data_IF_086870063368
#
_entry.id   IF_086870063368
#
_cell.length_a   1.000
_cell.length_b   1.000
_cell.length_c   1.000
_cell.angle_alpha   90.00
_cell.angle_beta   90.00
_cell.angle_gamma   90.00
#
_symmetry.space_group_name_H-M   'P 1'
#
loop_
_entity.id
_entity.type
_entity.pdbx_description
1 polymer ?
#
# COMPACT_ATOMS: atom_id res chain seq x y z
N UNK A 1 4.44 -31.56 21.92
CA UNK A 1 4.08 -32.12 23.56
C UNK A 1 4.02 -30.80 23.75
N UNK A 2 3.43 -30.56 24.80
CA UNK A 2 2.81 -28.81 25.30
C UNK A 2 2.95 -29.32 26.78
N UNK A 3 4.03 -28.53 27.16
CA UNK A 3 4.18 -27.66 28.37
C UNK A 3 3.39 -27.46 29.74
N UNK A 4 2.71 -26.62 28.72
CA UNK A 4 1.30 -26.08 29.40
C UNK A 4 0.62 -27.21 29.49
N UNK A 5 0.18 -28.46 29.45
CA UNK A 5 -0.67 -29.28 29.47
C UNK A 5 -0.66 -29.74 31.16
N UNK A 6 -1.98 -29.76 31.63
CA UNK A 6 -2.10 -30.25 33.24
C UNK A 6 -1.95 -31.63 32.91
N UNK A 7 -1.85 -32.66 31.84
CA UNK A 7 -1.45 -34.00 32.05
C UNK A 7 0.30 -34.02 31.19
N UNK A 8 1.03 -33.04 30.69
CA UNK A 8 2.11 -33.04 30.83
C UNK A 8 2.99 -33.86 31.04
N UNK A 9 3.51 -34.75 29.97
CA UNK A 9 4.34 -36.00 30.13
C UNK A 9 5.70 -35.89 29.91
N UNK A 10 6.70 -35.59 30.27
CA UNK A 10 8.12 -35.50 29.86
C UNK A 10 8.56 -36.49 29.05
N UNK A 11 8.43 -37.66 29.01
CA UNK A 11 9.07 -38.91 28.45
C UNK A 11 7.91 -39.58 27.66
N UNK A 12 7.18 -39.04 27.13
CA UNK A 12 6.12 -39.13 25.89
C UNK A 12 6.84 -39.08 24.74
N UNK A 13 7.03 -39.34 23.40
CA UNK A 13 7.50 -39.57 22.13
C UNK A 13 6.92 -39.41 21.29
N UNK A 14 5.36 -39.07 21.54
CA UNK A 14 4.47 -39.53 20.46
C UNK A 14 3.34 -38.30 21.22
N UNK A 15 2.95 -37.67 20.14
CA UNK A 15 1.58 -36.61 20.46
C UNK A 15 0.90 -37.46 20.02
N UNK A 16 -0.34 -37.76 21.02
CA UNK A 16 -1.64 -38.39 21.10
C UNK A 16 -3.33 -38.01 20.96
N UNK A 17 -2.66 -36.26 21.16
CA UNK A 17 -3.67 -35.71 21.06
C UNK A 17 -4.77 -35.42 22.72
N UNK A 18 -4.21 -35.87 23.75
CA UNK A 18 -4.36 -36.00 25.10
C UNK A 18 -4.45 -35.25 25.47
N UNK A 19 -3.85 -34.12 25.33
CA UNK A 19 -3.70 -32.75 26.18
C UNK A 19 -4.62 -32.06 27.13
N UNK A 20 -4.56 -32.34 28.24
CA UNK A 20 -5.93 -31.44 28.73
C UNK A 20 -5.29 -30.05 29.73
N UNK A 21 -6.18 -28.78 29.74
CA UNK A 21 -5.52 -27.58 29.94
C UNK A 21 -6.54 -27.47 31.68
N UNK A 22 -6.17 -26.43 32.69
CA UNK A 22 -7.28 -25.98 32.99
C UNK A 22 -8.02 -25.45 32.79
N UNK A 23 -9.57 -26.07 32.81
CA UNK A 23 -10.40 -25.11 32.01
C UNK A 23 -10.91 -23.98 33.13
N UNK A 24 -10.49 -22.85 33.46
CA UNK A 24 -10.94 -21.90 34.03
C UNK A 24 -12.07 -21.27 33.40
N UNK A 25 -12.91 -21.52 34.42
CA UNK A 25 -14.45 -20.87 34.10
C UNK A 25 -14.41 -19.68 33.58
N UNK A 26 -15.02 -20.09 32.29
CA UNK A 26 -15.13 -18.58 31.32
C UNK A 26 -15.65 -17.41 32.15
N UNK A 27 -14.83 -16.35 32.01
CA UNK A 27 -15.27 -14.79 33.23
C UNK A 27 -16.97 -15.12 32.64
N UNK A 28 -17.96 -14.94 33.84
CA UNK A 28 -19.28 -15.17 33.48
C UNK A 28 -19.68 -13.80 33.31
N UNK A 29 -19.64 -13.53 31.73
CA UNK A 29 -19.79 -12.23 31.32
C UNK A 29 -21.73 -12.76 30.34
N UNK A 30 -22.40 -11.51 30.63
CA UNK A 30 -23.25 -11.35 30.18
C UNK A 30 -23.68 -10.05 29.49
N UNK A 31 -24.26 -10.19 28.21
CA UNK A 31 -23.61 -9.35 27.04
C UNK A 31 -25.42 -8.87 26.50
N UNK A 32 -25.95 -8.34 26.64
CA UNK A 32 -27.36 -7.99 25.48
C UNK A 32 -27.57 -6.99 24.65
N UNK A 33 -27.70 -7.35 23.74
CA UNK A 33 -28.13 -6.94 22.18
C UNK A 33 -29.19 -6.27 22.14
N UNK A 34 -29.65 -5.23 21.73
CA UNK A 34 -31.27 -4.68 21.40
C UNK A 34 -31.36 -4.66 19.33
N UNK A 35 -31.95 -5.79 19.09
CA UNK A 35 -31.66 -6.05 17.65
C UNK A 35 -32.52 -5.00 16.93
N UNK A 36 -33.67 -4.62 17.76
CA UNK A 36 -34.67 -3.35 17.24
C UNK A 36 -34.14 -1.85 17.28
N UNK A 37 -32.58 -1.92 17.98
CA UNK A 37 -32.50 -0.51 18.21
C UNK A 37 -31.12 0.28 17.15
N UNK A 38 -31.28 1.08 16.05
CA UNK A 38 -30.09 1.18 15.61
C UNK A 38 -29.51 2.51 16.38
N UNK A 39 -27.70 2.27 16.58
CA UNK A 39 -26.97 3.98 17.13
C UNK A 39 -26.05 3.93 16.00
N UNK A 40 -26.37 3.59 14.51
CA UNK A 40 -25.30 4.11 13.18
C UNK A 40 -25.05 3.09 13.10
N UNK A 41 -23.94 3.57 11.35
CA UNK A 41 -23.21 2.54 10.92
C UNK A 41 -22.35 1.95 11.29
N UNK A 42 -21.77 0.64 11.25
CA UNK A 42 -20.58 0.60 11.65
C UNK A 42 -19.34 0.47 10.45
N UNK A 43 -18.33 1.50 10.84
CA UNK A 43 -17.41 1.59 9.46
C UNK A 43 -16.66 0.40 9.42
N UNK A 44 -16.24 0.00 7.95
CA UNK A 44 -15.68 -1.83 7.48
C UNK A 44 -14.27 -0.71 7.64
N UNK A 45 -13.45 -0.83 9.10
CA UNK A 45 -12.07 -0.69 8.85
C UNK A 45 -11.52 -1.61 8.84
N UNK A 46 -11.94 -2.63 8.44
CA UNK A 46 -11.07 -3.92 8.39
C UNK A 46 -10.15 -4.48 7.00
N UNK A 47 -9.63 -3.11 6.73
CA UNK A 47 -8.85 -2.90 5.61
C UNK A 47 -7.22 -3.88 5.35
N UNK A 48 -6.92 -4.41 4.45
CA UNK A 48 -5.61 -5.06 4.66
C UNK A 48 -4.55 -4.72 3.28
N UNK A 49 -3.00 -5.04 3.72
CA UNK A 49 -2.35 -5.11 2.56
C UNK A 49 -2.20 -6.22 1.82
N UNK A 50 -1.17 -5.70 0.62
CA UNK A 50 -0.95 -6.72 -0.51
C UNK A 50 -2.10 -7.33 -1.30
N UNK A 51 -3.71 -7.49 -0.69
CA UNK A 51 -4.49 -7.78 -1.56
C UNK A 51 -4.84 -9.56 -1.91
N UNK A 52 -5.13 -10.21 -2.73
CA UNK A 52 -5.27 -11.86 -2.61
C UNK A 52 -4.53 -12.15 -3.60
N UNK A 53 -3.98 -12.42 -4.07
CA UNK A 53 -2.55 -12.88 -4.90
C UNK A 53 -1.50 -12.72 -3.79
N UNK A 54 -0.75 -13.58 -3.21
CA UNK A 54 0.31 -13.39 -2.53
C UNK A 54 1.19 -14.49 -2.88
N UNK A 55 2.62 -13.43 -2.98
CA UNK A 55 4.43 -14.07 -3.29
C UNK A 55 4.08 -15.54 -2.63
N UNK A 56 5.45 -16.46 -3.27
CA UNK A 56 6.20 -17.57 -2.09
C UNK A 56 7.13 -16.69 -1.09
N UNK A 57 6.91 -15.64 -1.56
CA UNK A 57 8.24 -14.73 -0.17
C UNK A 57 8.02 -13.53 0.04
N UNK A 58 8.07 -13.04 1.14
CA UNK A 58 7.89 -11.55 1.75
C UNK A 58 8.71 -10.75 1.07
N UNK A 59 9.59 -11.11 0.82
CA UNK A 59 10.87 -9.84 0.05
C UNK A 59 10.87 -10.06 -0.93
N UNK A 60 11.16 -8.94 -1.72
CA UNK A 60 11.75 -8.63 -3.45
C UNK A 60 12.81 -9.66 -3.18
N UNK A 61 13.53 -10.54 -3.65
CA UNK A 61 14.30 -11.69 -3.74
C UNK A 61 14.75 -11.44 -4.90
N UNK A 62 16.15 -10.69 -5.17
CA UNK A 62 16.66 -10.50 -6.60
C UNK A 62 16.49 -8.95 -7.39
N UNK A 63 15.50 -8.78 -7.06
CA UNK A 63 14.50 -7.28 -7.34
C UNK A 63 13.81 -8.06 -8.87
N UNK A 64 13.73 -9.09 -8.13
CA UNK A 64 13.01 -9.84 -9.33
C UNK A 64 11.20 -10.16 -9.92
N UNK A 65 11.24 -9.75 -11.05
CA UNK A 65 9.81 -10.13 -10.99
C UNK A 65 8.78 -11.21 -10.06
N UNK A 66 7.13 -11.00 -10.35
CA UNK A 66 6.32 -11.01 -9.30
C UNK A 66 5.95 -12.40 -9.63
N UNK A 67 6.01 -13.29 -8.91
CA UNK A 67 5.29 -14.72 -8.74
C UNK A 67 4.37 -15.12 -7.86
N UNK A 68 3.07 -15.17 -7.67
CA UNK A 68 2.22 -15.66 -7.13
C UNK A 68 1.84 -17.02 -6.74
N UNK A 69 2.05 -17.32 -5.51
CA UNK A 69 1.95 -18.93 -4.93
C UNK A 69 0.52 -19.04 -4.89
N UNK A 70 -0.40 -18.24 -4.53
CA UNK A 70 -1.67 -18.59 -3.80
C UNK A 70 -2.95 -17.21 -4.03
N UNK A 71 -3.84 -17.47 -4.42
CA UNK A 71 -4.77 -17.13 -5.10
C UNK A 71 -5.91 -17.43 -3.90
N UNK A 72 -6.11 -16.02 -2.91
CA UNK A 72 -7.04 -15.88 -2.00
C UNK A 72 -8.55 -15.44 -2.02
N UNK A 73 -8.76 -14.46 -3.58
CA UNK A 73 -10.10 -14.19 -4.15
C UNK A 73 -11.28 -14.27 -3.50
N UNK A 74 -11.31 -15.57 -3.13
CA UNK A 74 -12.74 -16.30 -2.83
C UNK A 74 -12.71 -15.17 -0.86
N UNK A 75 -11.63 -15.42 -0.25
CA UNK A 75 -11.25 -15.86 0.97
C UNK A 75 -11.81 -14.26 1.32
N UNK A 76 -11.03 -13.50 0.75
CA UNK A 76 -11.54 -11.80 0.59
C UNK A 76 -12.65 -11.62 0.13
N UNK A 77 -13.55 -11.81 -0.33
CA UNK A 77 -14.84 -12.00 -0.80
C UNK A 77 -15.39 -12.27 0.75
N UNK A 78 -15.48 -13.38 0.90
CA UNK A 78 -15.88 -13.97 1.96
C UNK A 78 -15.77 -13.22 3.13
N UNK A 79 -14.90 -12.77 3.47
CA UNK A 79 -13.90 -11.68 5.02
C UNK A 79 -14.85 -10.21 4.30
N UNK A 80 -15.10 -9.97 3.10
CA UNK A 80 -15.76 -8.72 2.95
C UNK A 80 -14.90 -7.79 3.40
N UNK A 81 -13.62 -7.86 2.91
CA UNK A 81 -12.47 -6.96 2.88
C UNK A 81 -12.62 -5.38 2.21
N UNK A 82 -12.45 -4.38 2.60
CA UNK A 82 -13.09 -3.07 2.26
C UNK A 82 -12.41 -2.47 1.16
N UNK A 83 -11.23 -2.52 1.57
CA UNK A 83 -10.00 -1.90 0.90
C UNK A 83 -8.44 -2.90 0.71
N UNK A 84 -8.06 -2.77 0.06
CA UNK A 84 -6.74 -3.03 -0.01
C UNK A 84 -5.35 -2.40 -0.59
N UNK A 85 -4.40 -2.38 0.02
CA UNK A 85 -3.23 -1.71 -0.42
C UNK A 85 -2.14 -2.15 -0.68
N UNK A 86 -2.28 -1.27 -2.41
CA UNK A 86 -0.93 -2.43 -2.69
C UNK A 86 0.77 -1.82 -2.63
N UNK A 87 1.20 -1.91 -1.07
CA UNK A 87 2.36 -1.81 -0.63
C UNK A 87 3.01 -3.21 -0.54
N UNK A 88 4.60 -3.18 -0.53
CA UNK A 88 5.61 -4.44 0.28
C UNK A 88 5.91 -5.53 -0.56
N UNK A 89 5.32 -5.54 -1.84
CA UNK A 89 5.37 -6.13 -3.09
C UNK A 89 5.42 -6.38 -4.43
N UNK A 90 5.53 -4.84 -4.45
CA UNK A 90 5.94 -4.47 -6.10
C UNK A 90 4.83 -3.64 -7.06
N UNK A 91 4.10 -4.46 -7.24
CA UNK A 91 3.04 -4.16 -8.18
C UNK A 91 2.58 -3.28 -8.55
N UNK A 92 2.18 -2.52 -7.40
CA UNK A 92 1.55 -1.16 -7.18
C UNK A 92 2.63 0.39 -7.30
N UNK A 93 3.95 -0.26 -7.72
CA UNK A 93 5.39 0.40 -7.86
C UNK A 93 5.07 1.33 -9.01
N UNK A 94 5.75 2.47 -9.05
CA UNK A 94 6.24 3.01 -10.18
C UNK A 94 7.16 2.96 -10.93
N UNK A 95 8.47 2.26 -10.46
CA UNK A 95 9.72 1.69 -10.54
C UNK A 95 9.61 0.18 -11.08
N UNK A 96 8.53 -0.04 -11.25
CA UNK A 96 7.73 -1.23 -12.07
C UNK A 96 6.81 -1.00 -12.97
N UNK A 97 6.09 -0.08 -13.13
CA UNK A 97 5.35 0.04 -14.11
C UNK A 97 6.03 1.05 -15.16
N UNK A 98 6.70 2.18 -14.64
CA UNK A 98 8.01 2.99 -15.41
C UNK A 98 9.26 2.23 -16.18
N UNK A 99 9.36 2.56 -17.67
CA UNK A 99 10.31 1.22 -17.97
C UNK A 99 11.62 2.16 -18.42
N UNK A 100 11.61 3.06 -17.84
CA UNK A 100 13.23 4.07 -17.77
C UNK A 100 13.68 4.12 -16.65
N UNK A 101 15.09 3.93 -16.25
CA UNK A 101 15.79 3.99 -15.60
C UNK A 101 17.07 4.40 -15.89
N UNK A 102 18.32 4.73 -14.99
CA UNK A 102 19.91 4.85 -15.46
C UNK A 102 20.73 4.08 -15.13
N UNK A 103 21.81 4.30 -15.18
CA UNK A 103 22.99 3.13 -15.27
C UNK A 103 22.31 1.90 -13.93
N UNK A 104 22.34 2.29 -12.90
CA UNK A 104 22.16 1.86 -11.46
C UNK A 104 20.58 1.52 -11.13
N UNK A 105 19.87 1.61 -12.68
CA UNK A 105 18.15 0.89 -12.31
C UNK A 105 17.38 2.23 -11.26
N UNK A 106 17.88 3.00 -11.14
CA UNK A 106 17.18 4.52 -10.62
C UNK A 106 16.08 4.76 -11.87
N UNK A 107 15.01 4.97 -11.12
CA UNK A 107 13.92 5.24 -12.32
C UNK A 107 14.30 7.00 -13.18
N UNK A 108 14.09 7.22 -14.04
CA UNK A 108 14.53 8.57 -14.99
C UNK A 108 13.37 9.20 -15.42
N UNK A 109 12.83 10.30 -14.97
CA UNK A 109 11.84 11.15 -15.93
C UNK A 109 12.20 11.79 -16.70
N UNK A 110 13.05 12.72 -16.28
CA UNK A 110 13.60 13.78 -16.97
C UNK A 110 13.75 13.32 -18.62
N UNK A 111 12.89 14.25 -19.22
CA UNK A 111 13.44 13.71 -20.51
C UNK A 111 12.62 13.19 -21.37
N UNK A 112 11.56 12.12 -20.45
CA UNK A 112 10.44 11.17 -21.38
C UNK A 112 9.35 12.12 -21.28
N UNK A 113 8.51 11.59 -21.84
CA UNK A 113 7.01 12.33 -21.98
C UNK A 113 5.86 11.07 -21.50
N UNK A 114 5.12 11.58 -20.37
CA UNK A 114 3.72 10.83 -19.46
C UNK A 114 2.92 10.44 -20.46
N UNK A 115 2.92 10.67 -21.38
CA UNK A 115 1.74 10.43 -22.47
C UNK A 115 2.25 9.47 -23.55
N UNK A 116 3.34 8.92 -23.28
CA UNK A 116 3.84 7.89 -24.64
C UNK A 116 3.40 6.54 -24.30
N UNK A 117 2.98 5.52 -24.09
CA UNK A 117 2.20 4.80 -23.50
C UNK A 117 3.42 3.28 -23.63
N UNK A 118 4.28 3.21 -24.45
CA UNK A 118 5.74 2.67 -24.31
C UNK A 118 6.56 3.08 -22.95
N UNK A 119 6.64 4.03 -22.54
CA UNK A 119 7.36 3.98 -20.90
C UNK A 119 6.18 3.37 -19.91
N UNK A 120 5.60 2.75 -20.08
CA UNK A 120 4.90 1.70 -19.07
C UNK A 120 5.03 0.40 -19.23
N UNK A 121 4.70 -0.82 -18.19
CA UNK A 121 4.41 -1.69 -18.63
C UNK A 121 3.60 -2.01 -17.26
N UNK A 122 2.48 -2.45 -17.34
CA UNK A 122 1.36 -2.85 -16.61
C UNK A 122 1.04 -4.22 -16.62
N UNK A 123 1.83 -5.05 -17.15
CA UNK A 123 1.43 -6.69 -17.36
C UNK A 123 1.74 -7.08 -15.86
N UNK A 124 2.19 -6.79 -14.93
CA UNK A 124 2.27 -7.42 -13.43
C UNK A 124 1.35 -6.41 -12.69
N UNK A 125 1.38 -5.14 -12.49
CA UNK A 125 0.11 -4.77 -12.13
C UNK A 125 -1.07 -4.98 -12.28
N UNK A 126 -1.38 -5.14 -13.43
CA UNK A 126 -2.97 -5.52 -13.84
C UNK A 126 -3.22 -6.68 -13.75
N UNK A 127 -2.38 -7.73 -13.32
CA UNK A 127 -2.51 -8.69 -12.80
C UNK A 127 -3.22 -9.14 -11.30
N UNK A 128 -3.27 -7.80 -10.51
CA UNK A 128 -3.20 -7.95 -8.86
C UNK A 128 -4.27 -6.96 -8.72
N UNK A 129 -4.24 -6.00 -9.75
CA UNK A 129 -5.61 -4.96 -9.59
C UNK A 129 -6.89 -5.09 -10.39
N UNK A 130 -6.75 -6.51 -10.84
CA UNK A 130 -7.71 -7.03 -11.56
C UNK A 130 -7.96 -8.21 -10.63
N UNK A 131 -7.23 -8.97 -10.12
CA UNK A 131 -7.50 -10.03 -8.85
C UNK A 131 -8.06 -9.58 -7.60
N UNK A 132 -7.70 -8.05 -7.20
CA UNK A 132 -8.35 -7.00 -6.21
C UNK A 132 -10.16 -6.86 -6.41
N UNK A 133 -9.89 -6.25 -7.56
CA UNK A 133 -11.53 -6.07 -8.26
C UNK A 133 -12.07 -6.95 -8.72
N UNK A 134 -11.91 -8.27 -8.42
CA UNK A 134 -12.47 -9.43 -9.14
C UNK A 134 -13.06 -9.96 -7.57
N UNK A 135 -13.22 -9.35 -6.55
CA UNK A 135 -13.59 -9.76 -4.71
C UNK A 135 -14.80 -8.62 -5.51
N UNK A 136 -15.61 -9.13 -4.17
CA UNK A 136 -17.31 -8.29 -4.07
C UNK A 136 -17.14 -6.97 -3.54
N UNK A 137 -15.94 -6.63 -2.17
CA UNK A 137 -16.06 -6.19 -1.33
C UNK A 137 -14.92 -4.87 -1.69
N UNK A 138 -13.92 -5.49 -1.87
CA UNK A 138 -12.59 -4.66 -1.91
C UNK A 138 -12.18 -3.69 -3.00
N UNK A 139 -11.71 -2.55 -2.83
CA UNK A 139 -11.54 -1.79 -3.47
C UNK A 139 -9.76 -1.47 -3.16
N UNK A 140 -9.06 -0.91 -4.38
CA UNK A 140 -7.52 -0.72 -4.38
C UNK A 140 -7.99 0.76 -3.56
N UNK A 141 -6.79 0.16 -2.56
CA UNK A 141 -5.98 1.71 -1.93
C UNK A 141 -4.39 1.65 -2.95
N UNK A 142 -4.28 2.68 -3.62
CA UNK A 142 -3.21 3.14 -4.64
C UNK A 142 -1.93 3.45 -3.82
N UNK A 143 -1.31 2.64 -3.08
CA UNK A 143 -0.10 3.55 -2.64
C UNK A 143 1.05 3.40 -3.82
N UNK A 144 1.46 4.78 -4.50
CA UNK A 144 2.07 4.73 -5.37
C UNK A 144 3.76 5.10 -4.83
N UNK A 145 5.02 5.05 -5.31
CA UNK A 145 6.13 5.22 -4.42
C UNK A 145 7.01 3.66 -5.52
N UNK A 146 8.09 3.83 -4.52
CA UNK A 146 9.00 2.95 -5.21
C UNK A 146 9.03 1.28 -4.18
N UNK A 147 9.42 0.04 -4.54
CA UNK A 147 9.75 -0.63 -3.85
C UNK A 147 10.98 -0.57 -2.55
N UNK A 148 10.67 -1.44 -1.64
CA UNK A 148 11.81 -1.30 -0.69
C UNK A 148 13.28 -1.58 -1.25
N UNK A 149 14.27 -1.24 -1.43
CA UNK A 149 15.61 -1.50 -1.90
C UNK A 149 16.35 -1.29 -1.32
N UNK A 150 17.90 -1.40 -1.75
CA UNK A 150 18.87 -0.66 -0.53
C UNK A 150 18.34 0.28 0.42
N UNK A 151 19.12 0.14 1.45
CA UNK A 151 19.69 -0.96 1.39
C UNK A 151 19.50 -2.11 1.97
N UNK A 152 18.05 -2.31 2.22
CA UNK A 152 17.45 -3.27 3.19
C UNK A 152 17.68 -4.54 1.97
N UNK A 153 17.58 -4.43 0.67
CA UNK A 153 17.83 -5.45 -0.62
C UNK A 153 19.47 -5.47 -0.96
N UNK A 154 20.19 -5.80 -0.73
CA UNK A 154 22.37 -5.50 -1.30
C UNK A 154 22.05 -4.85 -3.02
N UNK A 155 21.26 -6.02 -3.34
CA UNK A 155 21.39 -6.71 -5.07
C UNK A 155 20.26 -5.39 -6.10
N UNK A 156 19.91 -4.88 -5.14
CA UNK A 156 18.73 -3.59 -5.79
C UNK A 156 19.65 -2.16 -6.26
N UNK A 157 18.83 -1.41 -6.74
CA UNK A 157 19.18 -0.17 -6.77
C UNK A 157 18.44 0.85 -5.78
N UNK A 158 18.97 1.70 -5.67
CA UNK A 158 18.78 2.73 -4.22
C UNK A 158 17.37 3.16 -4.77
N UNK A 159 16.45 2.68 -4.53
CA UNK A 159 14.59 2.99 -4.79
C UNK A 159 13.99 3.99 -3.42
N UNK A 160 15.09 4.64 -2.88
CA UNK A 160 14.65 5.97 -1.46
C UNK A 160 14.83 7.31 -2.40
N UNK A 161 15.73 7.05 -3.28
CA UNK A 161 15.56 8.54 -4.49
C UNK A 161 14.34 9.60 -4.54
N UNK A 162 14.43 10.60 -4.41
CA UNK A 162 13.00 11.01 -4.97
C UNK A 162 13.29 10.87 -6.20
N UNK A 163 12.06 11.16 -6.96
CA UNK A 163 12.47 11.28 -8.74
C UNK A 163 13.13 12.42 -9.30
N UNK A 164 13.42 12.34 -10.26
CA UNK A 164 14.87 13.25 -10.68
C UNK A 164 13.32 14.30 -11.82
N UNK A 165 12.38 13.73 -12.01
CA UNK A 165 11.45 15.18 -11.94
C UNK A 165 10.22 14.78 -11.85
N UNK A 166 9.46 15.52 -10.61
CA UNK A 166 7.82 15.41 -9.90
C UNK A 166 7.12 15.79 -10.73
N UNK A 167 7.49 16.83 -11.48
CA UNK A 167 6.06 16.87 -12.55
C UNK A 167 6.06 16.03 -13.57
N UNK A 168 6.82 15.45 -14.26
CA UNK A 168 6.60 14.12 -15.43
C UNK A 168 6.35 12.84 -14.34
N UNK A 169 7.03 12.62 -13.08
CA UNK A 169 6.36 11.75 -12.14
C UNK A 169 4.62 12.05 -12.07
N UNK A 170 4.35 13.05 -11.68
CA UNK A 170 2.91 13.01 -11.21
C UNK A 170 2.20 12.93 -12.41
N UNK A 171 2.17 13.37 -13.80
CA UNK A 171 1.70 13.51 -15.11
C UNK A 171 1.99 11.68 -15.13
N UNK A 172 2.90 10.81 -15.28
CA UNK A 172 2.73 9.68 -14.90
C UNK A 172 1.73 8.88 -13.42
N UNK A 173 1.99 9.15 -12.70
CA UNK A 173 0.73 8.68 -12.04
C UNK A 173 -0.50 9.19 -12.53
N UNK A 174 -1.22 10.16 -12.73
CA UNK A 174 -2.60 10.82 -13.88
C UNK A 174 -2.20 9.31 -14.63
N UNK A 175 -1.67 9.03 -15.75
CA UNK A 175 -1.69 7.48 -16.55
C UNK A 175 -2.22 6.76 -16.36
N UNK A 176 -1.24 6.10 -15.19
CA UNK A 176 -1.52 5.33 -14.19
C UNK A 176 -3.11 5.02 -13.36
N UNK A 177 -3.77 6.20 -13.38
CA UNK A 177 -4.70 6.10 -12.51
C UNK A 177 -6.18 6.05 -14.01
N UNK A 178 -5.97 6.63 -14.63
CA UNK A 178 -6.50 6.34 -16.50
C UNK A 178 -6.67 5.46 -17.05
N UNK A 179 -5.62 4.65 -17.12
CA UNK A 179 -4.88 3.03 -16.85
C UNK A 179 -6.43 2.09 -16.38
N UNK A 180 -6.57 2.61 -15.10
CA UNK A 180 -7.17 1.60 -14.14
C UNK A 180 -8.88 2.68 -14.05
N UNK A 181 -9.08 3.57 -14.70
CA UNK A 181 -10.40 4.12 -14.74
C UNK A 181 -11.12 4.62 -15.42
N UNK A 182 -10.19 4.87 -16.86
CA UNK A 182 -10.75 5.81 -18.32
C UNK A 182 -10.37 4.83 -19.25
N UNK A 183 -9.70 3.41 -18.96
CA UNK A 183 -9.48 2.46 -20.20
C UNK A 183 -7.71 3.16 -21.12
N UNK A 184 -7.17 3.76 -20.39
CA UNK A 184 -6.03 4.68 -21.10
C UNK A 184 -5.03 3.14 -21.30
N UNK A 185 -4.45 2.99 -22.26
CA UNK A 185 -3.41 2.00 -22.85
C UNK A 185 -3.56 0.52 -21.95
N UNK A 186 -4.88 -0.04 -22.90
CA UNK A 186 -5.43 -0.64 -22.73
C UNK A 186 -6.19 -1.20 -21.74
N UNK A 187 -6.62 -0.10 -20.53
CA UNK A 187 -6.67 -0.59 -19.11
C UNK A 187 -8.24 -0.93 -18.74
N UNK A 188 -8.50 -0.52 -17.79
CA UNK A 188 -9.73 -0.86 -17.45
C UNK A 188 -10.52 -0.19 -17.23
N UNK A 189 -11.95 0.26 -16.71
CA UNK A 189 -13.10 1.21 -16.33
C UNK A 189 -13.12 1.24 -14.90
N UNK A 190 -12.65 0.99 -14.02
CA UNK A 190 -12.71 0.69 -12.14
C UNK A 190 -12.96 1.71 -11.35
N UNK A 191 -14.34 2.06 -11.38
CA UNK A 191 -15.24 3.03 -10.72
C UNK A 191 -14.52 3.85 -9.36
N UNK A 192 -14.19 1.89 -8.38
CA UNK A 192 -13.84 2.39 -7.24
C UNK A 192 -12.64 2.67 -6.94
N UNK A 193 -11.86 2.80 -7.95
CA UNK A 193 -10.17 3.09 -7.93
C UNK A 193 -10.05 4.66 -7.54
N UNK A 194 -10.25 4.93 -6.60
CA UNK A 194 -10.24 6.39 -6.14
C UNK A 194 -9.17 6.66 -5.11
N UNK A 195 -8.41 6.11 -4.54
CA UNK A 195 -7.46 6.38 -3.02
C UNK A 195 -5.90 6.00 -4.23
N UNK A 196 -4.96 7.27 -3.33
CA UNK A 196 -3.49 7.10 -4.34
C UNK A 196 -2.65 7.78 -2.88
N UNK A 197 -1.70 7.12 -2.18
CA UNK A 197 -1.44 7.40 -1.00
C UNK A 197 -0.36 7.71 -2.00
N UNK A 198 0.72 9.17 -1.83
CA UNK A 198 1.88 9.63 -2.02
C UNK A 198 3.26 8.62 -1.10
N UNK A 199 3.54 8.09 -1.65
CA UNK A 199 5.10 7.44 -0.88
C UNK A 199 4.73 6.40 0.01
N UNK A 200 5.69 5.21 0.61
CA UNK A 200 5.81 5.02 1.94
C UNK A 200 6.57 5.21 2.61
N UNK A 201 6.21 6.02 3.80
CA UNK A 201 7.28 6.10 4.79
C UNK A 201 8.16 7.00 4.72
N UNK A 202 7.75 8.45 4.27
CA UNK A 202 8.91 8.80 3.40
C UNK A 202 9.66 9.28 5.24
N UNK A 203 9.21 9.48 6.11
CA UNK A 203 9.68 9.82 7.44
C UNK A 203 11.04 9.40 7.66
N UNK A 204 11.19 7.77 7.08
CA UNK A 204 12.35 6.90 7.36
C UNK A 204 13.39 6.85 6.10
N UNK A 205 14.30 6.53 6.96
CA UNK A 205 15.59 6.38 5.51
C UNK A 205 15.68 5.14 4.90
N UNK A 206 14.77 4.00 4.97
CA UNK A 206 14.76 3.37 4.73
C UNK A 206 13.90 3.15 3.54
N UNK A 207 12.91 4.20 3.41
CA UNK A 207 12.09 4.42 1.95
C UNK A 207 12.27 5.60 1.29
N UNK A 208 13.22 6.76 1.71
CA UNK A 208 13.00 8.12 1.23
C UNK A 208 14.22 8.50 1.82
N UNK A 209 15.30 9.50 0.67
CA UNK A 209 16.60 9.60 0.85
C UNK A 209 16.05 11.02 1.04
N UNK A 210 15.52 11.95 0.46
CA UNK A 210 15.57 13.21 0.37
C UNK A 210 14.96 13.70 0.97
N UNK A 211 14.69 15.13 1.37
CA UNK A 211 14.04 16.03 2.30
C UNK A 211 13.09 16.17 2.66
N UNK A 212 12.21 16.38 3.92
CA UNK A 212 10.60 16.65 3.98
C UNK A 212 9.93 17.79 2.88
N UNK A 213 11.37 18.65 2.10
CA UNK A 213 10.56 19.82 1.68
C UNK A 213 10.76 19.18 -0.06
N UNK A 214 11.42 18.36 -0.57
CA UNK A 214 11.19 17.45 -1.72
C UNK A 214 10.26 16.87 -1.54
N UNK A 215 9.70 16.06 -0.28
CA UNK A 215 8.76 14.99 -0.02
C UNK A 215 7.53 16.03 -0.19
N UNK A 216 7.30 17.18 -0.03
CA UNK A 216 5.77 18.11 -0.22
C UNK A 216 5.67 18.69 -1.56
N UNK A 217 7.08 18.61 -2.24
CA UNK A 217 7.16 19.34 -3.59
C UNK A 217 6.98 18.05 -4.38
N UNK A 218 6.88 16.70 -3.87
CA UNK A 218 6.32 15.24 -4.63
C UNK A 218 4.83 15.16 -4.82
N UNK A 219 4.61 15.60 -3.48
CA UNK A 219 3.23 15.44 -2.87
C UNK A 219 2.19 16.84 -3.60
N UNK A 220 2.90 17.74 -3.57
CA UNK A 220 2.06 18.69 -4.16
C UNK A 220 1.95 18.40 -5.52
N UNK A 221 3.09 17.88 -6.45
CA UNK A 221 3.00 17.74 -8.40
C UNK A 221 1.83 16.87 -8.15
N UNK A 222 1.82 15.59 -7.50
CA UNK A 222 0.66 14.96 -7.72
C UNK A 222 -0.65 15.05 -7.36
N UNK A 223 -0.91 15.88 -5.98
CA UNK A 223 -1.98 16.36 -5.96
C UNK A 223 -2.58 16.96 -6.78
N UNK A 224 -2.14 18.27 -7.48
CA UNK A 224 -2.33 19.10 -8.22
C UNK A 224 -2.61 18.87 -9.52
N UNK A 225 -1.14 17.12 -9.80
CA UNK A 225 -2.24 16.56 -11.46
C UNK A 225 -3.30 15.85 -11.43
N UNK A 226 -3.70 15.17 -10.40
CA UNK A 226 -4.77 14.06 -9.59
C UNK A 226 -5.85 15.21 -9.38
N UNK A 227 -5.78 16.38 -9.05
CA UNK A 227 -6.94 17.63 -8.99
C UNK A 227 -7.59 17.90 -9.66
N UNK A 228 -6.54 18.36 -10.30
CA UNK A 228 -6.74 19.04 -11.92
C UNK A 228 -7.37 18.04 -13.12
N UNK A 229 -7.32 16.70 -13.34
CA UNK A 229 -7.29 16.20 -13.89
C UNK A 229 -9.12 15.42 -13.28
N UNK A 230 -8.98 14.49 -12.40
CA UNK A 230 -10.21 14.08 -11.78
C UNK A 230 -11.28 14.96 -10.59
N UNK A 231 -10.95 16.14 -10.24
CA UNK A 231 -11.31 16.60 -9.00
C UNK A 231 -11.37 16.21 -7.74
N UNK A 232 -12.80 15.97 -7.29
CA UNK A 232 -12.76 15.18 -6.12
C UNK A 232 -13.12 13.75 -5.89
N UNK A 233 -12.53 13.38 -7.04
CA UNK A 233 -13.40 11.91 -7.28
C UNK A 233 -12.24 10.90 -7.00
N UNK A 234 -10.75 11.15 -6.57
CA UNK A 234 -9.54 10.62 -6.09
C UNK A 234 -8.80 11.31 -5.02
N UNK A 235 -8.70 10.90 -3.98
CA UNK A 235 -8.79 10.78 -2.88
C UNK A 235 -6.74 10.92 -2.73
N UNK A 236 -6.16 11.87 -2.43
CA UNK A 236 -4.85 11.93 -2.28
C UNK A 236 -4.44 11.86 -1.27
N UNK A 237 -3.60 10.89 -0.74
CA UNK A 237 -3.37 10.09 1.28
C UNK A 237 -1.84 10.88 0.91
N UNK A 238 -1.42 11.62 1.96
CA UNK A 238 0.10 12.07 2.44
C UNK A 238 0.45 10.93 3.11
N UNK A 239 1.72 10.44 3.31
CA UNK A 239 2.18 9.68 4.02
C UNK A 239 2.96 10.16 4.93
N UNK A 240 2.96 10.29 6.42
CA UNK A 240 3.23 10.97 7.84
C UNK A 240 3.25 10.38 8.68
N UNK A 241 3.72 10.80 9.85
CA UNK A 241 3.75 9.98 10.87
C UNK A 241 3.92 11.20 12.00
N UNK A 242 3.06 10.67 13.27
CA UNK A 242 2.77 11.64 14.35
C UNK A 242 3.20 10.60 15.52
N UNK A 243 4.44 10.62 15.57
CA UNK A 243 5.38 10.37 16.46
C UNK A 243 6.86 11.04 17.21
N UNK A 244 6.57 11.13 18.40
CA UNK A 244 7.95 11.98 19.12
C UNK A 244 9.23 11.36 18.13
N UNK A 245 9.58 12.84 17.88
CA UNK A 245 10.78 12.59 17.42
C UNK A 245 10.60 12.90 15.90
N UNK A 246 9.82 12.91 15.24
CA UNK A 246 9.37 12.87 13.91
C UNK A 246 8.57 14.15 13.86
N UNK A 247 8.89 15.25 14.29
CA UNK A 247 8.57 16.79 14.47
C UNK A 247 9.59 17.28 13.26
N UNK A 248 10.35 16.40 12.84
CA UNK A 248 11.42 17.57 12.21
C UNK A 248 10.37 17.18 10.92
N UNK A 249 10.39 15.94 10.55
CA UNK A 249 10.08 15.61 9.14
C UNK A 249 8.24 16.11 9.37
N UNK A 250 7.29 15.06 9.53
CA UNK A 250 6.19 15.52 9.36
C UNK A 250 6.06 16.72 9.54
N UNK A 251 6.18 17.42 10.63
CA UNK A 251 5.97 19.27 10.83
C UNK A 251 6.37 20.03 9.47
N UNK A 252 7.68 19.99 9.19
CA UNK A 252 7.91 20.32 8.01
C UNK A 252 7.09 20.10 6.85
N UNK A 253 6.53 19.23 6.70
CA UNK A 253 5.48 18.59 5.48
C UNK A 253 4.41 19.79 6.17
N UNK A 254 3.76 19.03 7.07
CA UNK A 254 2.83 20.05 7.38
C UNK A 254 2.65 21.85 7.69
N UNK A 255 4.19 22.10 7.85
CA UNK A 255 4.26 23.28 7.81
C UNK A 255 4.10 24.29 6.38
N UNK A 256 4.79 23.69 5.32
CA UNK A 256 5.08 23.98 3.99
C UNK A 256 3.46 23.82 3.21
N UNK A 257 2.94 22.59 3.61
CA UNK A 257 1.27 22.46 3.27
C UNK A 257 0.16 23.88 3.82
N UNK A 258 0.96 24.32 5.20
CA UNK A 258 -0.08 25.30 5.66
C UNK A 258 0.47 26.16 4.79
N UNK A 259 1.76 27.24 4.95
CA UNK A 259 2.07 28.53 3.89
C UNK A 259 1.24 28.43 2.77
N UNK A 260 1.67 26.97 2.03
CA UNK A 260 1.34 27.01 0.34
C UNK A 260 -0.28 26.77 0.52
N UNK A 261 -1.04 27.07 1.24
CA UNK A 261 -2.71 26.08 1.15
C UNK A 261 -3.04 25.31 0.56
N UNK A 262 -2.07 24.14 0.69
CA UNK A 262 -2.17 23.03 0.29
C UNK A 262 -3.28 22.01 0.53
N UNK A 263 -4.52 21.61 0.05
CA UNK A 263 -5.42 20.72 0.23
C UNK A 263 -4.74 19.30 0.79
N UNK A 264 -5.13 18.72 1.88
CA UNK A 264 -4.67 17.50 2.51
C UNK A 264 -5.94 16.60 2.84
N UNK A 265 -6.49 15.75 1.92
CA UNK A 265 -8.07 14.95 2.16
C UNK A 265 -7.80 14.04 3.36
N UNK A 266 -6.38 13.13 3.49
CA UNK A 266 -6.23 12.60 4.38
C UNK A 266 -5.16 12.50 4.79
N UNK A 267 -4.41 11.75 5.97
CA UNK A 267 -3.51 11.60 6.54
C UNK A 267 -3.11 9.92 6.57
N UNK A 268 -2.41 9.47 6.04
CA UNK A 268 -2.00 7.96 6.52
C UNK A 268 -0.68 7.36 7.57
N UNK A 269 -0.95 6.96 8.37
CA UNK A 269 0.43 7.06 9.77
C UNK A 269 0.63 5.73 9.84
N UNK A 270 1.53 4.87 10.15
CA UNK A 270 2.01 3.67 11.02
C UNK A 270 1.69 3.85 11.86
N UNK A 271 1.12 2.72 13.00
CA UNK A 271 1.17 2.56 15.10
C UNK A 271 1.60 1.03 14.56
N UNK A 272 2.29 0.52 15.38
CA UNK A 272 2.48 -0.87 15.88
C UNK A 272 2.64 -0.95 17.12
#
# INVERSE_FOLDING_TARGET
MDSNATNFNPEANRDDSSCKYLNTNPADLTATVHFAEEFGKIAPIHGVNNGPLIRNAWEIEDCQQIWYSSNYTEQYSEMQIPSSRTHGEGPGDMNRIWVHADENGVPVYEGYDPLDLSNYDFNETDQRVQATMATTHTSVYWRMGYSKAFPAYEDCSDWRSPPDNFTVYAQAAVQVLKHYREGWNEGFYFDSFNVVEVWNEPYLSDWWSGTADEYYELYHAVNTAVTDEFGDEIDVVAAITISEGTEGFSGRFLELAQQNSEPIDAVYVHLY
#
